data_IF_724282664578
#
_entry.id   IF_724282664578
#
_cell.length_a   1.000
_cell.length_b   1.000
_cell.length_c   1.000
_cell.angle_alpha   90.00
_cell.angle_beta   90.00
_cell.angle_gamma   90.00
#
_symmetry.space_group_name_H-M   'P 1'
#
loop_
_entity.id
_entity.type
_entity.pdbx_description
1 polymer ?
#
# COMPACT_ATOMS: atom_id res chain seq x y z
N UNK A 1 16.34 -7.77 7.94
CA UNK A 1 15.75 -6.90 6.94
C UNK A 1 16.23 -5.53 6.71
N UNK A 2 16.24 -5.23 5.69
CA UNK A 2 16.95 -3.92 5.18
C UNK A 2 16.43 -3.06 4.51
N UNK A 3 16.89 -1.66 5.04
CA UNK A 3 16.24 -0.40 4.76
C UNK A 3 17.01 0.43 3.19
N UNK A 4 16.40 1.00 2.40
CA UNK A 4 16.78 1.49 0.97
C UNK A 4 16.41 2.71 1.12
N UNK A 5 16.87 3.81 0.44
CA UNK A 5 17.43 5.46 0.78
C UNK A 5 17.41 5.98 -0.84
N UNK A 6 16.34 6.65 -1.00
CA UNK A 6 16.80 7.85 -2.21
C UNK A 6 17.45 8.96 -1.89
N UNK A 7 18.43 9.53 -1.88
CA UNK A 7 18.53 10.69 -1.67
C UNK A 7 19.41 11.77 -2.71
N UNK A 8 18.94 12.98 -2.53
CA UNK A 8 19.03 14.51 -3.26
C UNK A 8 19.46 15.18 -2.61
N UNK A 9 21.20 15.69 -2.87
CA UNK A 9 21.74 16.84 -2.21
C UNK A 9 21.94 16.28 -0.45
N UNK A 10 22.10 15.78 -0.18
CA UNK A 10 21.64 14.73 1.06
C UNK A 10 20.69 15.00 1.90
N UNK A 11 19.31 15.04 1.25
CA UNK A 11 17.76 14.83 1.62
C UNK A 11 17.23 13.66 0.94
N UNK A 12 16.79 12.83 2.09
CA UNK A 12 16.32 11.61 1.41
C UNK A 12 14.60 11.85 1.20
N UNK A 13 14.56 11.41 -0.08
CA UNK A 13 13.51 11.81 -0.76
C UNK A 13 12.52 10.66 -0.79
N UNK A 14 12.96 9.63 -0.82
CA UNK A 14 12.28 8.35 -0.95
C UNK A 14 12.97 7.12 0.01
N UNK A 15 11.95 5.90 0.52
CA UNK A 15 12.68 5.48 1.29
C UNK A 15 11.89 3.66 0.71
N UNK A 16 12.60 2.73 1.21
CA UNK A 16 11.70 1.35 0.97
C UNK A 16 12.34 -0.07 2.17
N UNK A 17 11.27 -0.53 2.72
CA UNK A 17 12.03 -1.53 3.70
C UNK A 17 11.76 -2.75 2.80
N UNK A 18 12.70 -3.67 3.06
CA UNK A 18 12.55 -5.33 2.61
C UNK A 18 12.74 -6.14 3.07
N UNK A 19 12.06 -7.05 3.14
CA UNK A 19 12.08 -8.43 4.07
C UNK A 19 12.32 -9.61 3.14
N UNK A 20 13.91 -9.95 3.26
CA UNK A 20 13.63 -11.59 3.52
C UNK A 20 13.44 -12.67 4.27
N UNK A 21 12.62 -13.68 3.04
CA UNK A 21 11.96 -14.91 3.53
C UNK A 21 12.18 -15.94 2.38
N UNK A 22 13.16 -17.07 2.79
CA UNK A 22 13.46 -17.99 2.41
C UNK A 22 14.55 -17.32 0.98
N UNK A 23 13.91 -18.10 -0.24
CA UNK A 23 14.40 -17.55 -1.44
C UNK A 23 13.60 -16.26 -2.05
N UNK A 24 12.71 -15.56 -1.20
CA UNK A 24 11.99 -14.64 -1.66
C UNK A 24 12.43 -13.39 -0.98
N UNK A 25 12.59 -12.10 -1.50
CA UNK A 25 12.20 -10.56 -1.22
C UNK A 25 10.74 -10.42 -1.44
N UNK A 26 10.76 -9.19 -0.50
CA UNK A 26 9.40 -8.48 -0.17
C UNK A 26 9.19 -7.52 0.47
N UNK A 27 8.74 -6.46 -0.08
CA UNK A 27 8.73 -4.78 0.03
C UNK A 27 7.56 -4.32 0.58
N UNK A 28 7.47 -4.80 1.70
CA UNK A 28 6.04 -4.38 2.71
C UNK A 28 5.68 -2.43 2.85
N UNK A 29 6.57 -1.87 2.70
CA UNK A 29 6.16 -0.38 2.99
C UNK A 29 7.56 -0.10 1.50
N UNK A 30 6.95 1.27 0.87
CA UNK A 30 7.91 1.93 -0.18
C UNK A 30 6.64 3.06 -0.44
N UNK A 31 7.88 4.23 -0.11
CA UNK A 31 6.92 5.59 -0.30
C UNK A 31 8.14 6.73 -0.84
N UNK A 32 7.47 7.52 -1.71
CA UNK A 32 8.46 8.78 -2.01
C UNK A 32 7.76 10.29 -1.70
N UNK A 33 8.41 11.30 -1.45
CA UNK A 33 7.60 12.69 -0.59
C UNK A 33 7.26 12.90 -2.01
N UNK A 34 5.93 13.62 -1.74
CA UNK A 34 4.84 13.77 -3.11
C UNK A 34 5.79 14.86 -3.81
N UNK A 35 6.34 16.08 -3.71
CA UNK A 35 7.46 17.23 -3.94
C UNK A 35 8.43 16.41 -5.12
N UNK A 36 8.49 15.39 -5.15
CA UNK A 36 9.68 14.70 -5.94
C UNK A 36 8.98 13.70 -7.17
N UNK A 37 7.90 13.51 -7.52
CA UNK A 37 7.12 13.02 -8.44
C UNK A 37 7.49 12.85 -9.11
N UNK A 38 7.59 14.30 -9.74
CA UNK A 38 8.53 14.02 -11.59
C UNK A 38 9.76 13.90 -11.65
N UNK A 39 10.47 13.50 -10.56
CA UNK A 39 12.11 12.40 -10.56
C UNK A 39 11.64 11.13 -10.45
N UNK A 40 10.69 10.49 -10.68
CA UNK A 40 9.92 9.14 -10.56
C UNK A 40 10.39 8.45 -9.27
N UNK A 41 10.96 8.87 -7.92
CA UNK A 41 11.74 8.62 -7.15
C UNK A 41 11.60 6.99 -7.21
N UNK A 42 10.23 6.73 -6.72
CA UNK A 42 9.87 4.85 -6.51
C UNK A 42 10.12 4.40 -7.73
N UNK A 43 10.81 4.59 -9.02
CA UNK A 43 11.31 3.83 -10.12
C UNK A 43 12.67 3.46 -10.13
N UNK A 44 13.43 4.47 -9.40
CA UNK A 44 14.73 4.17 -9.01
C UNK A 44 14.43 3.50 -7.65
N UNK A 45 13.93 3.66 -6.86
CA UNK A 45 14.05 2.69 -5.46
C UNK A 45 14.08 1.32 -5.98
N UNK A 46 12.13 0.94 -6.70
CA UNK A 46 12.48 -0.30 -7.16
C UNK A 46 13.93 -0.68 -8.22
N UNK A 47 14.00 -0.17 -9.10
CA UNK A 47 15.09 -0.91 -9.94
C UNK A 47 16.26 -1.11 -8.79
N UNK A 48 17.06 -0.22 -8.06
CA UNK A 48 17.77 -0.69 -7.20
C UNK A 48 17.68 -1.69 -6.59
N UNK A 49 16.31 -1.70 -5.84
CA UNK A 49 16.23 -3.13 -5.13
C UNK A 49 16.19 -4.61 -6.07
N UNK A 50 15.30 -4.54 -7.05
CA UNK A 50 14.97 -5.61 -7.99
C UNK A 50 16.72 -5.61 -8.50
N UNK A 51 17.62 -4.89 -9.07
CA UNK A 51 18.94 -5.49 -9.05
C UNK A 51 19.58 -6.02 -8.10
N UNK A 52 19.57 -5.46 -7.26
CA UNK A 52 20.46 -6.31 -5.93
C UNK A 52 19.70 -7.34 -5.32
N UNK A 53 18.67 -7.61 -5.59
CA UNK A 53 17.99 -9.04 -5.44
C UNK A 53 18.29 -9.91 -6.20
N UNK A 54 18.45 -9.67 -7.65
CA UNK A 54 19.12 -10.54 -8.60
C UNK A 54 20.49 -11.12 -8.33
N UNK A 55 21.46 -10.10 -8.39
CA UNK A 55 22.60 -10.31 -7.42
C UNK A 55 22.86 -11.22 -6.00
N UNK A 56 21.83 -11.07 -5.68
CA UNK A 56 21.74 -11.69 -4.31
C UNK A 56 20.99 -12.74 -4.47
N UNK A 57 20.71 -13.74 -5.88
CA UNK A 57 19.75 -14.56 -6.47
C UNK A 57 18.80 -14.68 -5.21
N UNK A 58 18.12 -14.00 -5.59
CA UNK A 58 16.62 -14.36 -5.02
C UNK A 58 15.74 -14.35 -6.48
N UNK A 59 15.11 -15.70 -6.48
CA UNK A 59 13.88 -16.04 -7.41
C UNK A 59 12.65 -15.59 -7.65
N UNK A 60 12.36 -14.96 -6.83
CA UNK A 60 10.80 -14.05 -6.29
C UNK A 60 11.35 -12.87 -5.59
N UNK A 61 10.19 -11.64 -6.29
CA UNK A 61 10.17 -10.98 -5.67
C UNK A 61 8.62 -10.51 -5.44
N UNK A 62 8.19 -9.98 -4.18
CA UNK A 62 7.13 -9.79 -3.56
C UNK A 62 7.07 -8.08 -3.55
N UNK A 63 5.90 -7.56 -4.56
CA UNK A 63 5.95 -6.47 -4.43
C UNK A 63 4.18 -6.27 -3.19
N UNK A 64 4.32 -6.95 -2.43
CA UNK A 64 2.91 -7.07 -1.77
C UNK A 64 1.44 -6.75 -2.50
N UNK A 65 0.52 -6.50 -1.64
CA UNK A 65 -0.71 -6.19 -1.72
C UNK A 65 -1.24 -5.11 -2.61
N UNK A 66 -2.42 -4.91 -3.23
CA UNK A 66 -2.89 -4.01 -4.06
C UNK A 66 -3.87 -4.42 -4.76
N UNK A 67 -4.92 -3.22 -4.61
CA UNK A 67 -6.60 -3.60 -4.97
C UNK A 67 -6.44 -3.63 -7.13
N UNK A 68 -6.67 -4.63 -7.42
CA UNK A 68 -7.11 -4.95 -8.87
C UNK A 68 -7.35 -3.13 -9.56
N UNK A 69 -6.59 -3.20 -10.43
CA UNK A 69 -7.30 -2.00 -11.48
C UNK A 69 -6.59 -0.58 -10.59
N UNK A 70 -5.90 -0.55 -9.12
CA UNK A 70 -5.38 0.30 -8.71
C UNK A 70 -4.36 0.99 -9.32
N UNK A 71 -3.36 2.31 -8.96
CA UNK A 71 -2.55 2.66 -9.11
C UNK A 71 -1.40 2.32 -8.72
N UNK A 72 -1.10 1.43 -7.63
CA UNK A 72 -0.18 0.52 -7.06
C UNK A 72 -0.05 -0.89 -7.87
N UNK A 73 -1.12 -1.11 -8.53
CA UNK A 73 -1.85 -2.22 -9.50
C UNK A 73 -1.20 -2.13 -10.48
N UNK A 74 -0.85 -0.75 -11.17
CA UNK A 74 -0.76 -0.71 -12.15
C UNK A 74 0.78 -0.35 -12.42
N UNK A 75 1.30 0.22 -11.28
CA UNK A 75 2.77 0.37 -11.18
C UNK A 75 3.15 -1.07 -10.83
N UNK A 76 2.86 -2.44 -10.30
CA UNK A 76 3.32 -3.11 -10.00
C UNK A 76 3.64 -4.36 -11.57
N UNK A 77 2.39 -3.57 -12.54
CA UNK A 77 2.00 -4.38 -13.91
C UNK A 77 3.70 -3.78 -14.56
N UNK A 78 3.91 -3.07 -14.38
CA UNK A 78 5.12 -2.12 -15.30
C UNK A 78 6.16 -3.04 -14.88
N UNK A 79 6.51 -3.66 -14.02
CA UNK A 79 7.59 -4.56 -13.73
C UNK A 79 7.28 -5.65 -13.93
N UNK A 80 6.54 -6.40 -14.78
CA UNK A 80 6.32 -7.94 -15.26
C UNK A 80 5.73 -8.27 -14.16
N UNK A 81 5.06 -8.17 -12.83
CA UNK A 81 4.54 -8.75 -11.69
C UNK A 81 3.51 -9.00 -12.28
N UNK A 82 3.36 -11.07 -11.83
CA UNK A 82 1.78 -11.21 -12.10
C UNK A 82 0.96 -11.35 -10.64
N UNK A 83 -0.09 -10.98 -10.93
CA UNK A 83 -1.19 -10.86 -9.78
C UNK A 83 -1.41 -12.31 -9.53
N UNK A 84 -1.45 -12.08 -8.12
CA UNK A 84 -1.84 -13.46 -7.78
C UNK A 84 -3.12 -13.02 -6.56
N UNK A 85 -4.01 -14.11 -6.36
CA UNK A 85 -5.21 -13.51 -5.82
C UNK A 85 -5.29 -13.64 -4.37
N UNK A 86 -5.41 -13.01 -3.46
CA UNK A 86 -5.26 -12.71 -1.93
C UNK A 86 -6.83 -12.92 -1.54
N UNK A 87 -7.29 -14.22 -0.62
CA UNK A 87 -8.36 -14.30 0.15
C UNK A 87 -8.29 -13.84 1.48
N UNK A 88 -9.14 -13.47 1.84
CA UNK A 88 -9.86 -12.43 3.16
C UNK A 88 -10.76 -13.60 4.11
N UNK A 89 -9.94 -13.50 5.05
CA UNK A 89 -10.94 -14.39 5.88
C UNK A 89 -10.84 -13.72 7.43
N UNK A 90 -12.04 -13.17 7.94
CA UNK A 90 -12.27 -12.49 9.08
C UNK A 90 -12.54 -13.20 10.16
N UNK A 91 -12.40 -13.77 10.94
CA UNK A 91 -12.77 -14.73 12.38
C UNK A 91 -13.25 -13.20 13.64
N UNK A 92 -14.52 -14.04 14.00
CA UNK A 92 -14.41 -13.12 15.25
C UNK A 92 -13.86 -13.79 16.29
N UNK A 93 -14.36 -13.06 18.02
CA UNK A 93 -13.58 -13.82 18.95
C UNK A 93 -13.53 -15.15 19.57
N UNK A 94 -14.76 -15.23 18.49
CA UNK A 94 -15.21 -17.09 18.82
C UNK A 94 -14.55 -17.81 17.99
N UNK A 95 -14.21 -17.17 17.15
CA UNK A 95 -13.09 -18.07 15.93
C UNK A 95 -13.94 -18.34 14.70
N UNK A 96 -15.16 -18.03 14.62
CA UNK A 96 -16.63 -18.33 13.79
C UNK A 96 -16.50 -17.52 12.46
N UNK A 97 -15.81 -17.87 11.46
CA UNK A 97 -15.91 -17.20 10.24
C UNK A 97 -17.25 -16.02 10.40
N UNK A 98 -16.79 -14.38 10.00
CA UNK A 98 -17.76 -13.38 9.98
C UNK A 98 -17.47 -13.29 8.25
N UNK A 99 -18.70 -13.04 7.81
CA UNK A 99 -19.03 -13.06 6.28
C UNK A 99 -18.38 -11.83 5.39
N UNK A 100 -17.24 -12.07 5.38
CA UNK A 100 -16.33 -10.95 5.13
C UNK A 100 -16.63 -9.94 3.55
N UNK A 101 -17.88 -10.51 3.28
CA UNK A 101 -17.81 -9.21 2.26
C UNK A 101 -17.63 -8.24 1.94
N UNK A 102 -16.52 -7.53 1.10
CA UNK A 102 -15.80 -6.65 0.46
C UNK A 102 -17.36 -5.82 0.15
N UNK A 103 -17.40 -4.87 1.20
CA UNK A 103 -18.95 -3.87 1.27
C UNK A 103 -18.68 -2.89 -0.04
N UNK A 104 -19.81 -3.29 -0.80
CA UNK A 104 -19.89 -2.59 -2.18
C UNK A 104 -19.34 -1.22 -1.77
N UNK A 105 -18.36 0.00 -2.33
CA UNK A 105 -18.45 1.05 -2.20
C UNK A 105 -19.31 1.76 -2.44
N UNK A 106 -20.64 1.41 -3.27
CA UNK A 106 -21.44 2.10 -3.68
C UNK A 106 -22.21 3.03 -2.86
N UNK A 107 -22.90 2.32 -1.60
CA UNK A 107 -23.54 3.07 -1.11
C UNK A 107 -23.04 4.33 -0.17
N UNK A 108 -21.55 4.32 -0.19
CA UNK A 108 -20.85 5.49 0.74
C UNK A 108 -20.55 6.25 -0.16
N UNK A 109 -21.10 6.48 -1.28
CA UNK A 109 -20.11 7.41 -2.02
C UNK A 109 -21.04 8.82 -2.01
N UNK A 110 -22.18 9.37 -1.82
CA UNK A 110 -22.33 10.35 -1.61
C UNK A 110 -22.28 10.89 0.12
N UNK A 111 -22.35 9.42 1.01
CA UNK A 111 -21.45 10.04 2.25
C UNK A 111 -20.64 11.02 2.49
N UNK A 112 -19.21 10.18 1.66
CA UNK A 112 -17.92 10.35 1.52
C UNK A 112 -17.73 11.75 0.75
N UNK A 113 -18.70 12.12 -0.56
CA UNK A 113 -18.86 13.41 -1.04
C UNK A 113 -18.51 14.85 0.00
N UNK A 114 -20.06 14.57 1.06
CA UNK A 114 -20.47 15.70 2.19
C UNK A 114 -19.91 15.43 3.21
N UNK A 115 -18.99 14.12 3.83
CA UNK A 115 -17.68 14.40 4.55
C UNK A 115 -16.66 14.88 4.28
N UNK A 116 -16.51 15.22 2.68
CA UNK A 116 -15.07 15.79 2.50
C UNK A 116 -15.37 17.46 2.35
N UNK A 117 -16.84 17.72 2.01
CA UNK A 117 -16.81 19.31 2.30
C UNK A 117 -17.21 19.80 3.74
N UNK A 118 -17.45 18.82 4.65
CA UNK A 118 -17.69 19.23 5.78
C UNK A 118 -16.55 20.33 6.32
N UNK A 119 -16.68 21.44 7.15
CA UNK A 119 -16.22 22.39 7.65
C UNK A 119 -15.56 21.22 9.11
N UNK A 120 -13.82 21.52 9.39
CA UNK A 120 -13.34 21.08 10.12
C UNK A 120 -13.73 20.96 11.42
N UNK A 121 -14.42 22.11 12.09
CA UNK A 121 -15.04 21.91 13.71
C UNK A 121 -16.27 21.10 13.41
N UNK A 122 -17.16 20.70 12.38
CA UNK A 122 -18.32 20.02 11.84
C UNK A 122 -17.95 18.53 12.15
N UNK A 123 -16.51 18.42 11.25
CA UNK A 123 -16.15 16.78 11.11
C UNK A 123 -15.70 16.41 12.55
N UNK A 124 -15.03 17.02 13.00
CA UNK A 124 -14.22 17.11 14.23
C UNK A 124 -15.27 16.71 15.54
N UNK A 125 -16.65 17.23 15.92
CA UNK A 125 -17.61 16.99 16.38
C UNK A 125 -18.30 15.52 15.32
N UNK A 126 -19.12 15.36 14.61
CA UNK A 126 -19.33 14.21 14.66
C UNK A 126 -18.62 13.20 14.31
N UNK A 127 -17.51 12.72 14.08
CA UNK A 127 -16.23 12.17 13.87
C UNK A 127 -16.42 11.17 14.87
N UNK A 128 -16.26 11.17 16.23
CA UNK A 128 -16.55 10.14 16.96
C UNK A 128 -17.58 9.52 17.52
N UNK A 129 -18.50 10.14 17.01
CA UNK A 129 -20.06 9.48 16.56
C UNK A 129 -20.21 8.70 15.60
N UNK A 130 -19.34 8.82 14.31
CA UNK A 130 -19.84 8.33 13.01
C UNK A 130 -18.82 6.80 13.30
N UNK A 131 -17.60 7.26 13.84
CA UNK A 131 -16.41 5.91 13.74
C UNK A 131 -16.94 4.82 14.43
N UNK A 132 -17.52 5.14 16.12
CA UNK A 132 -18.33 3.93 16.92
C UNK A 132 -19.52 3.44 16.25
N UNK A 133 -19.93 3.88 15.51
CA UNK A 133 -20.88 2.93 14.58
C UNK A 133 -20.46 1.91 13.33
N UNK A 134 -19.04 2.11 12.83
CA UNK A 134 -18.68 1.47 11.74
C UNK A 134 -17.44 0.24 12.13
N UNK A 135 -16.81 0.53 13.24
CA UNK A 135 -15.75 -0.29 13.97
C UNK A 135 -16.80 -1.75 14.30
#
# INVERSE_FOLDING_TARGET
>A
AQVHLVRLDGRTIGAGLTLANGGALEIPWASSLRGYNSYCVNHLLYWNILRQACQAGFRTFRFGRSTTGSGTYQFKKQWGAQPVTLYWYTRDRAGKAVDGQQRPEEGFSLARRVWQRLPLPLARFLGPRVIARVA
#
